data_IF_127352519289
#
_entry.id   IF_127352519289
#
_cell.length_a   1.000
_cell.length_b   1.000
_cell.length_c   1.000
_cell.angle_alpha   90.00
_cell.angle_beta   90.00
_cell.angle_gamma   90.00
#
_symmetry.space_group_name_H-M   'P 1'
#
loop_
_entity.id
_entity.type
_entity.pdbx_description
1 polymer ?
#
# COMPACT_ATOMS: atom_id res chain seq x y z
N UNK A 1 -61.26 33.61 -32.71
CA UNK A 1 -60.79 34.60 -31.80
C UNK A 1 -59.12 34.48 -31.77
N UNK A 2 -58.39 34.99 -31.84
CA UNK A 2 -56.55 34.70 -31.91
C UNK A 2 -56.65 34.82 -30.24
N UNK A 3 -55.77 33.59 -29.75
CA UNK A 3 -55.52 33.12 -28.05
C UNK A 3 -54.26 34.63 -28.43
N UNK A 4 -54.82 34.87 -27.15
CA UNK A 4 -53.71 36.26 -26.52
C UNK A 4 -52.36 35.47 -26.25
N UNK A 5 -50.73 36.10 -27.38
CA UNK A 5 -49.91 36.06 -27.61
C UNK A 5 -49.33 36.93 -26.34
N UNK A 6 -50.25 37.66 -25.55
CA UNK A 6 -49.54 38.91 -24.61
C UNK A 6 -49.47 38.05 -23.03
N UNK A 7 -49.81 36.77 -23.06
CA UNK A 7 -49.81 36.30 -21.74
C UNK A 7 -48.51 34.83 -21.37
N UNK A 8 -47.77 34.87 -22.32
CA UNK A 8 -46.24 33.99 -21.91
C UNK A 8 -45.25 35.09 -21.68
N UNK A 9 -44.94 35.05 -20.37
CA UNK A 9 -43.57 35.21 -19.82
C UNK A 9 -42.11 34.54 -20.81
N UNK A 10 -41.42 35.74 -20.93
CA UNK A 10 -40.43 35.50 -21.99
C UNK A 10 -39.71 34.73 -21.16
N UNK A 11 -39.66 33.78 -20.32
CA UNK A 11 -38.61 32.81 -19.90
C UNK A 11 -39.28 31.50 -19.55
N UNK A 12 -40.00 31.30 -20.48
CA UNK A 12 -40.78 29.59 -20.42
C UNK A 12 -40.14 28.79 -21.52
N UNK A 13 -39.40 27.01 -21.41
CA UNK A 13 -39.52 26.35 -20.21
C UNK A 13 -38.86 26.92 -18.79
N UNK A 14 -38.77 26.91 -17.87
CA UNK A 14 -37.97 27.46 -16.42
C UNK A 14 -36.52 27.15 -16.87
N UNK A 15 -35.47 27.46 -16.74
CA UNK A 15 -34.29 26.87 -16.72
C UNK A 15 -33.89 25.26 -15.87
N UNK A 16 -33.40 24.46 -16.25
CA UNK A 16 -33.12 23.03 -15.69
C UNK A 16 -32.85 23.80 -14.34
N UNK A 17 -33.62 23.00 -13.34
CA UNK A 17 -32.70 23.20 -12.23
C UNK A 17 -31.99 22.78 -11.55
N UNK A 18 -30.91 23.43 -11.05
CA UNK A 18 -29.18 23.14 -10.68
C UNK A 18 -29.54 21.69 -10.14
N UNK A 19 -29.23 20.44 -10.91
CA UNK A 19 -29.47 18.77 -10.10
C UNK A 19 -28.06 19.40 -9.09
N UNK A 20 -28.19 19.08 -7.47
CA UNK A 20 -27.00 19.26 -7.01
C UNK A 20 -25.81 18.00 -6.76
N UNK A 21 -25.29 18.44 -8.28
CA UNK A 21 -24.26 17.50 -8.57
C UNK A 21 -23.25 18.17 -8.13
N UNK A 22 -23.24 17.79 -7.14
CA UNK A 22 -21.91 17.86 -5.81
C UNK A 22 -21.67 16.51 -5.42
N UNK A 23 -20.72 16.04 -6.02
CA UNK A 23 -19.46 14.70 -5.25
C UNK A 23 -19.30 15.50 -5.05
N UNK A 24 -18.67 16.51 -3.72
CA UNK A 24 -18.08 16.89 -2.92
C UNK A 24 -16.81 16.68 -3.01
N UNK A 25 -15.59 16.76 -3.10
CA UNK A 25 -14.16 16.41 -2.79
C UNK A 25 -14.21 15.16 -1.96
N UNK A 26 -13.94 14.16 -2.24
CA UNK A 26 -13.85 13.69 -1.12
C UNK A 26 -12.42 13.63 -0.64
N UNK A 27 -12.72 14.22 0.35
CA UNK A 27 -11.38 14.90 1.54
C UNK A 27 -10.61 14.09 1.40
N UNK A 28 -9.43 14.39 0.21
CA UNK A 28 -7.93 13.85 0.24
C UNK A 28 -7.46 14.04 1.28
N UNK A 29 -6.98 13.15 2.74
CA UNK A 29 -5.60 13.50 3.03
C UNK A 29 -5.08 13.46 2.46
N UNK A 30 -4.18 15.07 2.35
CA UNK A 30 -2.49 14.93 1.81
C UNK A 30 -2.13 14.80 2.83
N UNK A 31 -1.04 14.56 3.31
CA UNK A 31 -0.08 14.40 4.19
C UNK A 31 0.63 15.53 3.80
N UNK A 32 1.11 16.48 5.29
CA UNK A 32 1.54 17.62 5.23
C UNK A 32 2.89 16.40 4.77
N UNK A 33 3.92 18.13 3.93
CA UNK A 33 5.16 17.24 3.13
C UNK A 33 6.04 16.87 4.15
N UNK A 34 6.13 17.20 5.50
CA UNK A 34 6.61 16.68 6.61
C UNK A 34 6.76 15.74 7.40
N UNK A 35 5.49 15.00 7.22
CA UNK A 35 5.15 13.90 7.82
C UNK A 35 5.37 13.02 6.77
N UNK A 36 5.38 12.93 4.84
CA UNK A 36 5.44 11.86 4.45
C UNK A 36 6.97 11.17 4.85
N UNK A 37 8.22 11.79 5.39
CA UNK A 37 9.35 10.64 5.48
C UNK A 37 9.31 9.44 6.94
N UNK A 38 8.12 9.89 7.70
CA UNK A 38 7.81 9.63 9.01
C UNK A 38 6.96 8.67 8.76
N UNK A 39 5.82 8.67 7.77
CA UNK A 39 4.65 8.06 7.10
C UNK A 39 5.24 6.89 6.32
N UNK A 40 6.64 6.98 5.61
CA UNK A 40 6.99 5.94 5.18
C UNK A 40 8.01 5.01 5.85
N UNK A 41 8.88 5.66 7.15
CA UNK A 41 9.42 5.61 7.82
C UNK A 41 8.61 4.00 9.15
N UNK A 42 7.09 4.28 9.42
CA UNK A 42 6.46 3.61 9.93
C UNK A 42 5.91 2.45 8.90
N UNK A 43 5.34 2.85 7.37
CA UNK A 43 5.58 1.84 6.67
C UNK A 43 6.40 0.46 6.42
N UNK A 44 7.65 0.91 6.45
CA UNK A 44 8.73 0.45 6.66
C UNK A 44 9.03 -0.61 7.67
N UNK A 45 8.93 -0.03 9.00
CA UNK A 45 8.94 -0.59 9.89
C UNK A 45 7.57 -1.66 10.17
N UNK A 46 6.55 -1.27 9.96
CA UNK A 46 5.72 -2.08 10.10
C UNK A 46 5.54 -3.24 8.59
N UNK A 47 5.99 -3.20 7.69
CA UNK A 47 6.40 -4.26 6.90
C UNK A 47 7.54 -5.05 6.96
N UNK A 48 8.43 -4.98 7.96
CA UNK A 48 9.39 -5.52 8.66
C UNK A 48 8.99 -6.29 9.62
N UNK A 49 7.60 -5.97 10.75
CA UNK A 49 7.45 -6.52 11.55
C UNK A 49 6.21 -7.86 10.68
N UNK A 50 5.31 -7.36 10.04
CA UNK A 50 4.48 -7.91 9.15
C UNK A 50 4.96 -9.14 8.79
N UNK A 51 6.41 -8.93 7.91
CA UNK A 51 6.73 -10.00 7.42
C UNK A 51 7.53 -11.32 8.66
N UNK A 52 8.15 -10.87 9.86
CA UNK A 52 8.37 -11.66 10.63
C UNK A 52 6.92 -12.54 11.27
N UNK A 53 6.05 -11.30 11.72
CA UNK A 53 4.60 -12.22 12.35
C UNK A 53 3.79 -13.06 11.28
N UNK A 54 3.61 -12.91 10.01
CA UNK A 54 3.14 -13.31 8.92
C UNK A 54 3.91 -15.10 8.79
N UNK A 55 5.35 -15.35 9.52
CA UNK A 55 6.20 -16.41 9.03
C UNK A 55 7.23 -16.40 7.99
N UNK A 56 6.90 -14.98 7.25
CA UNK A 56 7.51 -14.78 5.77
C UNK A 56 9.14 -14.18 6.51
N UNK A 57 9.48 -14.43 7.61
CA UNK A 57 10.66 -13.58 8.30
C UNK A 57 11.29 -14.77 8.93
N UNK A 58 12.61 -15.34 8.45
CA UNK A 58 13.39 -16.57 8.87
C UNK A 58 14.66 -16.18 9.60
N UNK A 59 15.05 -16.44 10.82
CA UNK A 59 15.92 -16.49 11.85
C UNK A 59 16.30 -17.72 12.11
N UNK A 60 18.16 -17.94 11.66
CA UNK A 60 18.42 -19.00 12.28
C UNK A 60 19.89 -18.87 13.08
N UNK A 61 20.09 -19.43 14.51
CA UNK A 61 21.20 -19.31 15.02
C UNK A 61 21.96 -20.70 14.27
N UNK A 62 23.49 -19.86 13.88
CA UNK A 62 24.18 -21.26 13.35
C UNK A 62 25.01 -21.16 14.60
N UNK A 63 24.91 -22.27 15.39
CA UNK A 63 26.37 -22.96 16.30
C UNK A 63 27.94 -23.24 16.02
N UNK A 64 28.58 -23.03 16.57
CA UNK A 64 29.86 -23.27 16.12
C UNK A 64 30.22 -24.49 15.56
N UNK A 65 29.21 -25.48 15.51
CA UNK A 65 29.09 -26.61 15.34
C UNK A 65 28.56 -27.08 13.90
N UNK A 66 27.97 -26.31 13.78
CA UNK A 66 27.08 -26.45 12.79
C UNK A 66 27.22 -25.69 11.39
N UNK A 67 26.88 -25.67 10.60
CA UNK A 67 27.13 -25.69 9.04
C UNK A 67 25.63 -25.61 8.19
N UNK A 68 25.39 -24.17 8.28
CA UNK A 68 24.28 -23.89 7.37
C UNK A 68 24.19 -23.96 6.12
N UNK A 69 23.08 -24.35 5.38
CA UNK A 69 23.25 -24.09 3.97
C UNK A 69 21.75 -23.54 3.36
N UNK A 70 22.15 -22.10 3.01
CA UNK A 70 20.71 -21.41 2.83
C UNK A 70 20.57 -21.53 1.52
N UNK A 71 19.45 -22.06 0.97
CA UNK A 71 18.76 -22.40 -0.39
C UNK A 71 17.84 -21.40 -1.22
N UNK A 72 18.51 -20.57 -1.89
CA UNK A 72 17.08 -19.34 -2.45
C UNK A 72 16.55 -20.09 -3.46
N UNK A 73 15.18 -20.29 -3.17
CA UNK A 73 14.39 -21.06 -4.36
C UNK A 73 13.34 -19.60 -5.27
N UNK A 74 13.83 -18.83 -4.61
CA UNK A 74 13.57 -18.02 -6.07
C UNK A 74 14.77 -17.53 -7.34
N UNK A 75 16.01 -17.82 -7.07
CA UNK A 75 16.89 -18.04 -7.88
C UNK A 75 18.00 -19.49 -8.39
N UNK A 76 17.17 -20.05 -7.78
CA UNK A 76 18.38 -21.19 -7.34
C UNK A 76 19.83 -21.15 -6.72
N UNK A 77 20.15 -20.47 -5.86
CA UNK A 77 21.62 -19.88 -5.61
C UNK A 77 21.48 -20.55 -4.25
N UNK A 78 22.69 -21.26 -4.19
CA UNK A 78 23.11 -21.94 -2.48
C UNK A 78 24.95 -20.98 -2.11
N UNK A 79 24.10 -20.36 -0.85
CA UNK A 79 25.16 -19.93 0.04
C UNK A 79 25.25 -20.93 1.34
N UNK A 80 26.37 -20.98 1.69
CA UNK A 80 27.36 -22.03 2.64
C UNK A 80 27.44 -20.93 3.64
N UNK A 81 27.13 -20.97 4.64
CA UNK A 81 27.48 -20.61 6.03
C UNK A 81 28.34 -20.82 6.76
N UNK A 82 29.61 -20.96 7.14
CA UNK A 82 30.53 -21.19 7.82
C UNK A 82 30.89 -20.47 8.71
N UNK A 83 30.49 -19.40 9.05
CA UNK A 83 30.39 -18.62 10.22
C UNK A 83 29.53 -19.04 11.04
N UNK A 84 30.09 -18.75 12.54
CA UNK A 84 28.84 -19.10 13.52
C UNK A 84 28.08 -17.94 13.76
N UNK A 85 26.90 -17.43 14.56
CA UNK A 85 26.30 -16.48 14.22
C UNK A 85 24.64 -17.01 13.85
N UNK A 86 24.09 -15.29 13.84
CA UNK A 86 22.22 -15.04 13.43
C UNK A 86 22.84 -15.05 12.21
N UNK A 87 22.10 -15.64 11.17
CA UNK A 87 21.56 -15.46 9.99
C UNK A 87 20.19 -14.97 9.87
N UNK A 88 19.80 -13.99 9.45
CA UNK A 88 18.60 -13.52 9.10
C UNK A 88 18.10 -13.67 7.68
N UNK A 89 16.79 -14.44 7.11
CA UNK A 89 16.48 -14.76 6.00
C UNK A 89 15.03 -14.55 5.32
N UNK A 90 14.94 -14.61 4.26
CA UNK A 90 13.46 -14.97 3.60
C UNK A 90 12.71 -16.42 3.44
N UNK A 91 12.19 -17.01 4.37
CA UNK A 91 11.83 -18.26 4.01
C UNK A 91 11.34 -18.83 3.01
N UNK A 92 10.32 -18.50 2.37
CA UNK A 92 9.33 -18.32 1.04
C UNK A 92 10.56 -17.85 -0.05
N UNK A 93 12.07 -17.51 0.09
CA UNK A 93 12.79 -17.03 -1.11
C UNK A 93 13.86 -18.11 -0.55
N UNK A 94 14.67 -18.63 0.44
CA UNK A 94 15.69 -18.94 0.90
C UNK A 94 15.50 -20.10 2.16
N UNK A 95 15.46 -21.40 2.09
CA UNK A 95 15.32 -22.28 2.98
C UNK A 95 16.80 -22.53 3.81
N UNK A 96 17.27 -22.71 5.24
CA UNK A 96 18.17 -23.17 5.99
C UNK A 96 18.24 -24.22 6.70
#
# INVERSE_FOLDING_TARGET
MPADEKNIPEGWPPPPGKRPGGRGPVGGFTPPRGMIPVIIMLLLVGFVVFIFVSGKGGIVDVSVTEIAVLVNYVTGEETIITTPGVTIFLPWANEA
#
